data_IF_716638238316
#
_entry.id   IF_716638238316
#
_cell.length_a   1.000
_cell.length_b   1.000
_cell.length_c   1.000
_cell.angle_alpha   90.00
_cell.angle_beta   90.00
_cell.angle_gamma   90.00
#
_symmetry.space_group_name_H-M   'P 1'
#
loop_
_entity.id
_entity.type
_entity.pdbx_description
1 polymer ?
#
# COMPACT_ATOMS: atom_id res chain seq x y z
N UNK A 1 -10.36 -20.73 31.18
CA UNK A 1 -11.58 -20.49 30.76
C UNK A 1 -11.33 -19.02 30.59
N UNK A 2 -10.28 -18.66 29.02
CA UNK A 2 -10.72 -18.19 28.10
C UNK A 2 -11.45 -17.15 27.11
N UNK A 3 -9.96 -16.29 27.60
CA UNK A 3 -10.06 -14.93 27.36
C UNK A 3 -10.43 -14.77 25.92
N UNK A 4 -11.39 -13.93 25.48
CA UNK A 4 -11.69 -13.58 24.24
C UNK A 4 -10.42 -12.75 23.70
N UNK A 5 -9.80 -13.29 22.63
CA UNK A 5 -8.73 -12.81 22.21
C UNK A 5 -9.29 -11.84 21.10
N UNK A 6 -9.32 -10.79 20.85
CA UNK A 6 -10.21 -9.90 20.34
C UNK A 6 -9.59 -10.01 18.78
N UNK A 7 -10.27 -10.09 17.35
CA UNK A 7 -9.46 -10.24 16.33
C UNK A 7 -9.06 -9.12 15.75
N UNK A 8 -7.52 -8.64 16.12
CA UNK A 8 -6.60 -8.08 15.66
C UNK A 8 -6.00 -8.90 14.58
N UNK A 9 -6.80 -8.25 13.20
CA UNK A 9 -6.14 -8.46 12.06
C UNK A 9 -4.93 -9.03 11.96
N UNK A 10 -3.91 -9.31 11.92
CA UNK A 10 -2.37 -9.97 11.94
C UNK A 10 -2.67 -9.90 10.28
N UNK A 11 -2.77 -8.96 9.65
CA UNK A 11 -1.53 -8.67 8.45
C UNK A 11 -0.48 -8.83 8.87
N UNK A 12 0.06 -10.46 7.71
CA UNK A 12 1.41 -11.07 8.12
C UNK A 12 2.32 -10.47 7.63
N UNK A 13 2.69 -9.20 8.51
CA UNK A 13 3.86 -8.33 7.76
C UNK A 13 4.39 -7.50 9.46
N UNK A 14 5.28 -8.19 9.67
CA UNK A 14 6.19 -7.96 11.14
C UNK A 14 6.42 -6.96 11.46
N UNK A 15 6.68 -6.14 10.18
CA UNK A 15 7.13 -4.62 10.61
C UNK A 15 6.25 -3.34 10.68
N UNK A 16 5.08 -3.60 10.53
CA UNK A 16 3.99 -3.26 10.98
C UNK A 16 3.14 -2.98 12.32
N UNK A 17 3.14 -1.57 13.16
CA UNK A 17 2.33 -1.39 14.18
C UNK A 17 1.16 -2.13 14.27
N UNK A 18 0.55 -2.76 14.95
CA UNK A 18 -0.42 -3.69 15.22
C UNK A 18 -1.42 -2.15 15.81
N UNK A 19 -2.45 -2.64 15.29
CA UNK A 19 -3.67 -1.51 15.41
C UNK A 19 -4.49 -2.44 16.21
N UNK A 20 -4.41 -1.95 17.24
CA UNK A 20 -5.62 -2.39 18.29
C UNK A 20 -6.67 -1.82 18.57
N UNK A 21 -7.59 -1.45 17.99
CA UNK A 21 -8.85 -1.13 17.98
C UNK A 21 -9.95 -0.41 19.34
N UNK A 22 -9.49 -1.82 20.32
CA UNK A 22 -9.90 -1.74 21.32
C UNK A 22 -9.04 -0.48 22.10
N UNK A 23 -7.47 -0.18 22.24
CA UNK A 23 -7.04 0.62 22.83
C UNK A 23 -6.23 2.13 21.84
N UNK A 24 -7.22 2.23 21.14
CA UNK A 24 -6.98 3.41 20.13
C UNK A 24 -7.80 4.65 20.70
N UNK A 25 -7.68 5.91 21.05
CA UNK A 25 -7.85 6.74 21.82
C UNK A 25 -7.97 7.93 20.62
N UNK A 26 -8.81 8.03 19.91
CA UNK A 26 -9.02 8.88 18.66
C UNK A 26 -8.99 10.18 19.19
N UNK A 27 -8.92 11.05 20.00
CA UNK A 27 -8.56 12.20 20.23
C UNK A 27 -6.93 12.76 20.81
N UNK A 28 -6.33 11.65 20.71
CA UNK A 28 -5.04 11.57 20.86
C UNK A 28 -3.93 11.45 19.05
N UNK A 29 -4.80 10.85 18.37
CA UNK A 29 -4.38 10.93 17.41
C UNK A 29 -3.72 12.05 16.23
N UNK A 30 -2.99 12.00 16.17
CA UNK A 30 -2.18 12.97 14.80
C UNK A 30 -1.56 12.39 13.87
N UNK A 31 -1.67 13.18 12.95
CA UNK A 31 -0.78 12.75 11.27
C UNK A 31 0.42 11.95 11.59
N UNK A 32 1.33 12.48 12.63
CA UNK A 32 2.25 11.61 13.45
C UNK A 32 2.47 10.96 13.75
N UNK A 33 1.56 9.97 14.28
CA UNK A 33 1.12 8.88 15.17
C UNK A 33 1.49 7.70 14.76
N UNK A 34 2.74 7.04 15.45
CA UNK A 34 2.89 6.05 14.74
C UNK A 34 1.94 5.11 14.72
N UNK A 35 1.05 4.66 14.95
CA UNK A 35 -0.26 3.97 14.31
C UNK A 35 -0.65 4.56 13.18
N UNK A 36 -0.89 5.54 12.93
CA UNK A 36 -1.32 6.52 11.50
C UNK A 36 -0.07 6.30 10.43
N UNK A 37 1.61 6.55 11.01
CA UNK A 37 2.26 6.64 9.81
C UNK A 37 2.83 4.79 9.60
N UNK A 38 2.72 3.94 10.01
CA UNK A 38 2.94 2.90 9.74
C UNK A 38 2.45 2.18 8.81
N UNK A 39 1.07 2.75 8.20
CA UNK A 39 0.61 2.04 6.67
C UNK A 39 0.55 3.28 5.77
N UNK A 40 0.92 4.72 5.79
CA UNK A 40 1.13 5.32 5.02
C UNK A 40 2.35 5.15 4.12
N UNK A 41 2.19 5.31 2.58
CA UNK A 41 3.67 5.41 2.09
C UNK A 41 4.28 6.78 2.31
N UNK A 42 5.37 6.43 3.42
CA UNK A 42 6.56 7.38 3.84
C UNK A 42 7.67 7.94 2.41
N UNK A 43 7.97 6.88 1.26
CA UNK A 43 8.53 7.03 0.45
C UNK A 43 8.12 6.58 -0.92
N UNK A 44 8.05 7.41 -1.85
CA UNK A 44 7.79 7.10 -3.32
C UNK A 44 8.89 6.74 -4.16
N UNK A 45 9.16 5.60 -4.86
CA UNK A 45 9.65 5.47 -6.05
C UNK A 45 9.10 5.00 -6.89
N UNK A 46 10.21 5.40 -7.84
CA UNK A 46 9.61 5.84 -9.27
C UNK A 46 10.72 4.60 -10.60
N UNK A 47 9.97 3.86 -11.35
CA UNK A 47 10.84 2.60 -12.25
C UNK A 47 11.35 4.15 -13.74
N UNK A 48 11.99 4.05 -14.05
CA UNK A 48 12.45 4.54 -15.32
C UNK A 48 13.27 3.84 -16.65
N UNK A 49 13.03 4.02 -17.96
CA UNK A 49 13.29 3.32 -19.33
C UNK A 49 12.79 3.17 -19.90
N UNK A 50 13.62 2.38 -21.11
CA UNK A 50 13.12 2.92 -22.66
C UNK A 50 11.98 1.95 -22.68
N UNK A 51 11.26 2.27 -23.81
CA UNK A 51 9.65 1.68 -24.42
C UNK A 51 9.88 0.05 -23.77
N UNK A 52 9.02 -0.70 -24.22
CA UNK A 52 8.81 -2.32 -24.04
C UNK A 52 10.05 -2.85 -22.76
N UNK A 53 10.35 -2.04 -22.07
CA UNK A 53 11.46 -2.86 -20.80
C UNK A 53 10.82 -3.17 -19.58
N UNK A 54 9.65 -3.58 -19.25
CA UNK A 54 8.33 -3.74 -18.47
C UNK A 54 8.48 -3.18 -16.98
N UNK A 55 9.15 -2.00 -17.08
CA UNK A 55 8.87 -1.18 -15.97
C UNK A 55 7.34 -1.09 -15.24
N UNK A 56 6.40 -0.94 -15.62
CA UNK A 56 5.13 -1.64 -15.06
C UNK A 56 4.95 -3.17 -14.92
N UNK A 57 5.87 -3.91 -15.07
CA UNK A 57 5.54 -5.23 -14.68
C UNK A 57 6.29 -5.48 -13.53
N UNK A 58 7.50 -4.92 -13.01
CA UNK A 58 8.23 -4.77 -12.19
C UNK A 58 7.63 -3.87 -10.58
N UNK A 59 6.68 -2.57 -11.30
CA UNK A 59 6.18 -2.64 -10.16
C UNK A 59 4.90 -3.03 -9.75
N UNK A 60 4.41 -3.69 -11.09
CA UNK A 60 3.24 -5.24 -10.43
C UNK A 60 4.28 -6.20 -9.54
N UNK A 61 5.12 -6.34 -10.05
CA UNK A 61 5.71 -7.78 -9.24
C UNK A 61 6.04 -7.38 -7.77
N UNK A 62 6.46 -5.96 -7.43
CA UNK A 62 6.78 -5.57 -5.74
C UNK A 62 5.71 -5.19 -5.28
N UNK A 63 4.88 -4.42 -6.30
CA UNK A 63 3.34 -4.01 -5.01
C UNK A 63 2.42 -4.77 -5.05
N UNK A 64 2.51 -5.48 -5.68
CA UNK A 64 1.39 -6.68 -5.98
C UNK A 64 -0.36 -5.91 -6.37
N UNK A 65 0.13 -4.72 -6.63
CA UNK A 65 -0.85 -4.02 -7.72
C UNK A 65 -0.71 -3.54 -8.96
N UNK A 66 -2.02 -3.91 -9.84
CA UNK A 66 -1.58 -3.36 -11.06
C UNK A 66 -1.68 -2.65 -11.43
N UNK A 67 -1.11 -1.31 -12.38
CA UNK A 67 -0.74 -0.11 -12.07
C UNK A 67 -1.91 0.40 -13.33
N UNK A 68 -1.87 -0.49 -14.31
CA UNK A 68 -2.73 -0.22 -15.34
C UNK A 68 -4.31 -0.10 -14.86
N UNK A 69 -5.08 1.00 -14.82
CA UNK A 69 -5.99 0.74 -14.42
C UNK A 69 -7.43 0.94 -15.83
N UNK A 70 -6.91 1.84 -16.61
CA UNK A 70 -7.94 2.58 -17.89
C UNK A 70 -7.97 1.64 -18.84
N UNK A 71 -9.15 1.04 -19.37
CA UNK A 71 -9.38 0.46 -20.89
C UNK A 71 -8.74 0.76 -21.97
N UNK A 72 -8.43 1.99 -21.78
CA UNK A 72 -7.68 2.63 -23.08
C UNK A 72 -6.29 2.19 -23.07
N UNK A 73 -5.43 1.96 -21.94
CA UNK A 73 -3.81 1.58 -21.55
C UNK A 73 -3.86 0.39 -21.56
N UNK A 74 -4.67 -0.50 -20.86
CA UNK A 74 -4.49 -1.88 -21.20
C UNK A 74 -4.87 -2.43 -22.61
N UNK A 75 -5.48 -1.91 -23.39
CA UNK A 75 -6.15 -2.12 -24.96
C UNK A 75 -4.81 -1.86 -26.15
N UNK A 76 -4.12 -0.53 -25.54
CA UNK A 76 -2.62 -0.08 -25.92
C UNK A 76 -1.07 -0.79 -25.23
N UNK A 77 -1.32 -1.47 -24.59
CA UNK A 77 -0.10 -2.40 -23.80
C UNK A 77 0.70 -1.03 -23.59
N UNK A 78 0.69 0.59 -22.79
CA UNK A 78 1.18 1.48 -22.93
C UNK A 78 0.96 2.21 -21.65
N UNK A 79 1.74 2.80 -20.56
CA UNK A 79 1.03 3.52 -19.37
C UNK A 79 1.03 5.13 -20.11
N UNK A 80 0.09 5.72 -19.81
CA UNK A 80 0.25 6.81 -19.82
C UNK A 80 0.20 8.20 -18.96
N UNK A 81 -0.65 7.53 -17.62
CA UNK A 81 -0.82 8.43 -16.38
C UNK A 81 -0.25 7.72 -15.73
N UNK A 82 0.66 8.47 -14.96
CA UNK A 82 0.63 8.11 -13.67
C UNK A 82 0.05 7.85 -12.76
N UNK A 83 0.10 6.45 -12.30
CA UNK A 83 -0.25 5.72 -11.41
C UNK A 83 -0.28 6.24 -9.42
N UNK A 84 -1.01 7.07 -9.31
CA UNK A 84 -1.10 8.01 -8.41
C UNK A 84 -1.44 7.34 -6.85
N UNK A 85 -1.92 5.32 -6.78
CA UNK A 85 -2.92 5.47 -6.84
C UNK A 85 -1.71 3.76 -5.54
N UNK A 86 -0.44 4.21 -4.88
CA UNK A 86 0.39 3.34 -4.49
C UNK A 86 0.38 3.63 -3.12
#
# INVERSE_FOLDING_TARGET
MGGEEGLGVTTGQPNLYKQDLSKLDVSKLTALSREVISRQATINIGTIGHVAHGKSTIVKAISGVQTVRFKNELERNITIKLGEYI
#
